data_IF_749552763125
#
_entry.id   IF_749552763125
#
_cell.length_a   1.000
_cell.length_b   1.000
_cell.length_c   1.000
_cell.angle_alpha   90.00
_cell.angle_beta   90.00
_cell.angle_gamma   90.00
#
_symmetry.space_group_name_H-M   'P 1'
#
loop_
_entity.id
_entity.type
_entity.pdbx_description
1 polymer ?
#
# COMPACT_ATOMS: atom_id res chain seq x y z
N UNK A 1 9.17 -15.68 20.43
CA UNK A 1 10.11 -15.21 19.55
C UNK A 1 8.85 -15.43 18.00
N UNK A 2 8.55 -16.58 17.63
CA UNK A 2 7.79 -17.08 16.24
C UNK A 2 6.54 -16.46 16.37
N UNK A 3 5.61 -16.40 17.58
CA UNK A 3 4.46 -15.93 17.24
C UNK A 3 4.31 -14.33 17.93
N UNK A 4 5.48 -14.10 18.19
CA UNK A 4 5.63 -12.27 18.14
C UNK A 4 5.86 -11.65 16.73
N UNK A 5 6.80 -12.36 16.00
CA UNK A 5 6.83 -12.20 14.46
C UNK A 5 6.09 -12.26 13.54
N UNK A 6 5.19 -13.42 14.00
CA UNK A 6 3.62 -13.42 13.19
C UNK A 6 2.49 -12.10 13.30
N UNK A 7 2.66 -11.70 14.46
CA UNK A 7 1.85 -10.76 15.18
C UNK A 7 2.42 -9.74 14.44
N UNK A 8 3.66 -9.35 14.35
CA UNK A 8 4.31 -8.23 13.76
C UNK A 8 3.98 -7.96 12.27
N UNK A 9 3.96 -9.31 11.80
CA UNK A 9 4.32 -9.06 10.18
C UNK A 9 2.02 -8.79 9.86
N UNK A 10 1.63 -9.23 10.63
CA UNK A 10 0.14 -8.99 10.64
C UNK A 10 -0.29 -7.51 10.78
N UNK A 11 0.32 -7.21 11.92
CA UNK A 11 0.36 -5.19 12.21
C UNK A 11 0.81 -4.82 11.14
N UNK A 12 1.95 -5.03 10.70
CA UNK A 12 2.52 -4.32 9.19
C UNK A 12 1.63 -4.47 8.11
N UNK A 13 0.79 -5.31 7.92
CA UNK A 13 0.05 -5.57 7.18
C UNK A 13 -0.55 -4.78 6.52
N UNK A 14 -1.77 -4.63 8.39
CA UNK A 14 -2.66 -4.18 8.61
C UNK A 14 -2.54 -2.31 8.17
N UNK A 15 -1.41 -1.81 8.58
CA UNK A 15 -1.30 -0.58 8.32
C UNK A 15 -0.77 -0.37 7.42
N UNK A 16 0.12 -1.10 6.60
CA UNK A 16 0.38 -0.66 5.14
C UNK A 16 -0.82 -0.87 4.74
N UNK A 17 -1.57 -2.08 4.45
CA UNK A 17 -2.92 -1.50 3.64
C UNK A 17 -4.02 -0.63 3.61
N UNK A 18 -4.03 -0.55 5.23
CA UNK A 18 -4.96 0.70 5.77
C UNK A 18 -4.16 1.85 5.25
N UNK A 19 -2.73 2.78 5.17
CA UNK A 19 -2.30 3.40 4.83
C UNK A 19 -1.85 3.53 3.23
N UNK A 20 -2.07 2.88 2.17
CA UNK A 20 -2.10 2.46 0.76
C UNK A 20 -3.64 3.32 0.64
N UNK A 21 -4.73 2.71 1.35
CA UNK A 21 -5.75 3.11 0.76
C UNK A 21 -6.60 4.52 1.20
N UNK A 22 -5.96 5.11 2.27
CA UNK A 22 -5.56 6.23 3.13
C UNK A 22 -5.58 7.54 1.82
N UNK A 23 -3.81 7.18 1.22
CA UNK A 23 -3.50 7.93 0.61
C UNK A 23 -3.72 8.06 -0.74
N UNK A 24 -4.16 6.67 -1.32
CA UNK A 24 -4.91 6.69 -2.76
C UNK A 24 -6.46 7.61 -2.79
N UNK A 25 -7.13 7.16 -1.87
CA UNK A 25 -8.19 8.15 -1.25
C UNK A 25 -7.68 9.93 -1.55
N UNK A 26 -7.05 9.97 -0.40
CA UNK A 26 -5.95 11.67 -0.56
C UNK A 26 -5.73 11.80 -1.86
N UNK A 27 -4.84 11.29 -2.47
CA UNK A 27 -5.02 11.50 -4.07
C UNK A 27 -5.60 11.78 -5.11
N UNK A 28 -6.69 11.09 -4.55
CA UNK A 28 -8.46 10.93 -5.95
C UNK A 28 -8.67 11.83 -5.53
N UNK A 29 -8.65 12.56 -4.32
CA UNK A 29 -9.45 14.02 -3.84
C UNK A 29 -8.91 15.59 -4.09
N UNK A 30 -7.30 15.31 -4.03
CA UNK A 30 -6.63 16.29 -3.97
C UNK A 30 -6.22 16.62 -5.87
N UNK A 31 -6.71 15.03 -6.53
CA UNK A 31 -6.23 15.65 -7.96
C UNK A 31 -6.61 17.02 -9.02
N UNK A 32 -5.77 17.51 -9.65
CA UNK A 32 -6.65 18.79 -10.11
C UNK A 32 -7.37 18.60 -11.26
N UNK A 33 -7.98 19.59 -11.45
CA UNK A 33 -9.11 19.89 -12.57
C UNK A 33 -8.45 20.20 -13.52
N UNK A 34 -8.90 19.10 -14.87
CA UNK A 34 -8.33 19.71 -16.15
C UNK A 34 -8.57 21.26 -16.40
N UNK A 35 -6.93 21.50 -16.86
CA UNK A 35 -6.63 23.21 -17.26
C UNK A 35 -5.88 23.33 -16.22
N UNK A 36 -6.22 23.25 -14.69
CA UNK A 36 -5.49 23.71 -13.19
C UNK A 36 -3.65 24.01 -13.94
N UNK A 37 -3.39 24.85 -13.62
CA UNK A 37 -1.40 24.74 -13.53
C UNK A 37 -1.17 24.64 -12.21
N UNK A 38 -0.40 23.55 -12.14
CA UNK A 38 -0.06 22.71 -10.93
C UNK A 38 1.50 22.96 -10.99
N UNK A 39 1.80 23.83 -9.54
CA UNK A 39 3.69 24.32 -9.66
C UNK A 39 4.18 22.59 -9.73
N UNK A 40 5.40 22.70 -10.05
CA UNK A 40 5.92 20.93 -10.32
C UNK A 40 6.94 20.83 -8.65
N UNK A 41 6.23 19.94 -8.26
CA UNK A 41 7.29 19.42 -7.45
C UNK A 41 8.39 19.35 -7.52
N UNK A 42 9.72 19.06 -6.32
CA UNK A 42 11.09 19.53 -6.49
C UNK A 42 11.34 17.82 -6.97
N UNK A 43 12.32 17.39 -7.68
CA UNK A 43 12.32 16.41 -8.49
C UNK A 43 12.71 15.09 -7.03
N UNK A 44 13.86 15.89 -6.10
CA UNK A 44 14.07 14.67 -5.09
C UNK A 44 12.51 14.31 -4.17
N UNK A 45 12.00 15.43 -3.93
CA UNK A 45 11.01 14.80 -3.23
C UNK A 45 9.78 13.77 -4.23
N UNK A 46 9.34 13.90 -5.68
CA UNK A 46 8.79 13.43 -6.28
C UNK A 46 9.61 11.67 -6.41
N UNK A 47 10.59 11.49 -6.82
CA UNK A 47 11.62 10.63 -6.21
C UNK A 47 11.74 9.41 -5.43
N UNK A 48 11.17 10.88 -4.16
CA UNK A 48 11.20 10.13 -2.74
C UNK A 48 9.55 9.38 -2.59
N UNK A 49 9.05 9.95 -3.34
CA UNK A 49 7.54 9.52 -2.90
C UNK A 49 7.17 8.14 -3.63
N UNK A 50 7.78 8.10 -4.75
CA UNK A 50 7.82 6.48 -5.66
C UNK A 50 9.01 5.40 -4.83
N UNK A 51 9.66 6.11 -4.39
CA UNK A 51 10.49 4.89 -3.91
C UNK A 51 9.76 4.47 -2.76
N UNK A 52 9.44 5.46 -1.65
CA UNK A 52 8.65 5.13 -0.57
C UNK A 52 7.21 4.16 -1.12
N UNK A 53 6.36 4.57 -2.44
CA UNK A 53 5.13 4.14 -2.58
C UNK A 53 5.47 2.47 -3.48
N UNK A 54 6.70 2.49 -4.11
CA UNK A 54 7.17 1.33 -4.76
C UNK A 54 7.55 0.27 -3.64
N UNK A 55 8.36 0.75 -2.34
CA UNK A 55 8.38 -0.19 -1.20
C UNK A 55 7.38 -0.77 -0.32
N UNK A 56 6.48 0.03 -0.34
CA UNK A 56 4.94 -0.14 0.35
C UNK A 56 4.43 -1.33 -0.37
N UNK A 57 4.24 -1.34 -1.77
CA UNK A 57 3.71 -2.05 -2.75
C UNK A 57 4.52 -3.60 -2.54
N UNK A 58 5.94 -3.79 -2.57
CA UNK A 58 6.14 -4.64 -2.38
C UNK A 58 6.32 -5.39 -0.91
N UNK A 59 6.28 -4.70 -0.21
CA UNK A 59 6.18 -5.37 1.24
C UNK A 59 4.77 -6.05 1.38
N UNK A 60 3.54 -5.60 0.69
CA UNK A 60 2.61 -5.43 0.23
C UNK A 60 2.06 -7.05 -0.39
N UNK A 61 3.34 -7.20 -1.86
CA UNK A 61 3.37 -8.56 -1.79
C UNK A 61 4.01 -10.01 -1.31
N UNK A 62 4.72 -9.17 -0.61
CA UNK A 62 5.57 -10.01 0.91
C UNK A 62 4.37 -10.69 1.37
N UNK A 63 3.81 -9.54 1.74
CA UNK A 63 2.93 -10.03 3.10
C UNK A 63 1.55 -10.76 2.29
N UNK A 64 1.17 -10.88 1.36
CA UNK A 64 0.67 -11.65 0.50
C UNK A 64 0.97 -13.19 0.15
N UNK A 65 1.94 -13.27 0.22
CA UNK A 65 3.19 -14.55 -0.03
C UNK A 65 3.33 -15.53 1.40
N UNK A 66 3.26 -14.31 2.41
CA UNK A 66 3.33 -14.90 3.61
C UNK A 66 1.98 -15.02 4.39
N UNK A 67 1.20 -15.01 4.23
CA UNK A 67 -0.35 -14.65 4.32
C UNK A 67 -0.68 -16.28 4.66
N UNK A 68 -0.30 -17.20 4.36
CA UNK A 68 -0.70 -18.40 4.78
C UNK A 68 0.09 -18.72 6.26
N UNK A 69 1.23 -18.34 6.36
CA UNK A 69 1.87 -18.46 7.66
C UNK A 69 1.19 -17.25 8.54
N UNK A 70 0.81 -16.06 8.60
CA UNK A 70 0.25 -15.30 9.27
C UNK A 70 -0.97 -15.62 9.87
N UNK A 71 -1.94 -16.17 9.34
CA UNK A 71 -2.82 -17.16 9.36
C UNK A 71 -3.59 -18.08 10.00
N UNK A 72 -2.20 -19.35 9.95
CA UNK A 72 -1.59 -20.71 9.85
C UNK A 72 -3.14 -21.29 11.65
N UNK A 73 -2.69 -19.83 12.93
CA UNK A 73 -3.57 -20.30 13.78
C UNK A 73 -4.74 -19.52 14.11
N UNK A 74 -4.78 -18.79 13.12
CA UNK A 74 -6.42 -18.03 13.09
C UNK A 74 -7.10 -18.44 11.75
N UNK A 75 -7.65 -19.26 11.18
CA UNK A 75 -8.36 -19.41 10.03
C UNK A 75 -9.04 -18.35 9.72
N UNK A 76 -10.31 -18.57 10.48
CA UNK A 76 -11.25 -17.85 10.05
C UNK A 76 -10.96 -15.93 9.67
N UNK A 77 -9.88 -15.93 10.23
CA UNK A 77 -8.88 -14.36 9.19
C UNK A 77 -8.43 -14.61 7.96
N UNK A 78 -8.85 -15.35 7.24
CA UNK A 78 -7.78 -15.91 5.79
C UNK A 78 -8.65 -14.93 5.21
N UNK A 79 -9.68 -15.04 4.99
CA UNK A 79 -10.38 -14.45 3.60
C UNK A 79 -10.60 -12.57 4.46
N UNK A 80 -10.50 -12.73 5.39
CA UNK A 80 -10.93 -10.80 5.65
C UNK A 80 -9.28 -10.33 5.37
N UNK A 81 -8.89 -10.87 5.81
CA UNK A 81 -6.74 -10.46 5.93
C UNK A 81 -6.44 -10.27 4.17
N UNK A 82 -6.86 -11.32 3.35
CA UNK A 82 -6.59 -11.35 2.34
C UNK A 82 -7.03 -10.39 1.27
N UNK A 83 -8.78 -10.39 1.37
CA UNK A 83 -8.88 -9.06 0.72
C UNK A 83 -8.60 -7.67 1.52
N UNK A 84 -8.10 -7.76 2.57
CA UNK A 84 -7.66 -6.05 3.05
C UNK A 84 -6.48 -6.26 2.17
N UNK A 85 -5.18 -7.16 2.42
CA UNK A 85 -4.22 -7.19 1.63
C UNK A 85 -4.24 -6.98 0.30
N UNK A 86 -4.91 -7.30 -0.84
CA UNK A 86 -5.11 -6.96 -1.96
C UNK A 86 -5.61 -6.20 -2.38
N UNK A 87 -6.89 -5.11 -1.91
CA UNK A 87 -7.29 -4.04 -1.69
C UNK A 87 -6.05 -2.98 -1.52
N UNK A 88 -5.29 -3.22 -0.67
CA UNK A 88 -4.04 -2.46 0.46
C UNK A 88 -2.80 -2.66 -1.28
N UNK A 89 -3.14 -3.54 -1.91
CA UNK A 89 -2.32 -3.71 -3.04
C UNK A 89 -2.18 -3.03 -4.25
N UNK A 90 -3.60 -2.86 -4.56
CA UNK A 90 -4.59 -1.94 -5.71
C UNK A 90 -4.45 -0.95 -5.65
N UNK A 91 -4.66 -0.50 -4.21
CA UNK A 91 -4.37 1.39 -3.93
C UNK A 91 -2.83 1.26 -3.73
N UNK A 92 -2.04 0.88 -3.67
CA UNK A 92 -0.36 0.96 -3.86
C UNK A 92 -0.13 1.14 -5.12
N UNK A 93 -0.27 0.50 -6.20
CA UNK A 93 -0.03 0.11 -7.31
C UNK A 93 -0.44 1.12 -8.39
N UNK A 94 -1.64 1.65 -7.72
CA UNK A 94 -2.25 2.67 -8.49
C UNK A 94 -1.64 3.96 -7.73
N UNK A 95 -1.14 4.13 -6.94
CA UNK A 95 -0.33 5.40 -6.20
C UNK A 95 1.03 5.37 -7.23
N UNK A 96 1.60 3.98 -6.99
CA UNK A 96 2.82 4.27 -8.39
C UNK A 96 2.43 4.82 -9.34
N UNK A 97 0.98 4.24 -10.22
CA UNK A 97 0.92 4.15 -11.19
C UNK A 97 0.76 5.74 -11.58
N UNK A 98 0.38 6.75 -10.77
CA UNK A 98 0.23 7.80 -10.47
C UNK A 98 1.87 8.67 -10.23
N UNK A 99 2.23 8.05 -9.73
CA UNK A 99 3.67 8.89 -9.45
C UNK A 99 4.85 8.32 -10.35
N UNK A 100 4.24 7.66 -11.37
CA UNK A 100 5.21 7.39 -12.88
C UNK A 100 4.75 7.91 -13.95
N UNK A 101 2.98 8.72 -13.82
CA UNK A 101 2.60 9.31 -14.84
C UNK A 101 2.23 7.96 -16.11
N UNK A 102 1.55 7.19 -14.98
CA UNK A 102 0.72 6.05 -16.00
C UNK A 102 -0.70 6.32 -16.24
N UNK A 103 -0.89 6.53 -14.99
CA UNK A 103 -2.62 6.31 -15.10
C UNK A 103 -2.95 8.00 -14.43
#
# INVERSE_FOLDING_TARGET
MAADQTRQERIGAVVMSAGSIFIAAMQWLDRPEPGEFVEAEPDWYVTFQVALHGLILLLLLVALIRLPKMTADRPGLKLPFTIMVLVGIVAAAYIVGQDLGLV
#
